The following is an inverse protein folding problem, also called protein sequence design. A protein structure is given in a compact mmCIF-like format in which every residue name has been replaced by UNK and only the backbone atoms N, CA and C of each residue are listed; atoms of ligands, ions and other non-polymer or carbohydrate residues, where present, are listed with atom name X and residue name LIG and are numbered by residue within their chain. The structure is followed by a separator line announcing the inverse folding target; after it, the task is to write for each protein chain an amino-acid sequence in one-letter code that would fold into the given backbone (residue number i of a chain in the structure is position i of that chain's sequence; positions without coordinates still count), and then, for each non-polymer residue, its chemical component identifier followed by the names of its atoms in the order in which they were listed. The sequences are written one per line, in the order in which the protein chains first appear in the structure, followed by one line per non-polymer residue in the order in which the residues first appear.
data_IF_223805982951
#
_entry.id   IF_223805982951
#
_cell.length_a   1.000
_cell.length_b   1.000
_cell.length_c   1.000
_cell.angle_alpha   90.00
_cell.angle_beta   90.00
_cell.angle_gamma   90.00
#
_symmetry.space_group_name_H-M   'P 1'
#
loop_
_entity.id
_entity.type
_entity.pdbx_description
1 polymer ?
#
# COMPACT_ATOMS: atom_id res chain seq x y z
N UNK A 1 5.61 40.65 58.53
CA UNK A 1 5.51 39.53 57.64
C UNK A 1 7.02 38.93 57.91
N UNK A 2 7.04 37.19 58.22
CA UNK A 2 8.10 36.50 59.00
C UNK A 2 8.63 36.03 57.46
N UNK A 3 10.12 36.82 57.67
CA UNK A 3 10.86 36.13 56.51
C UNK A 3 11.40 34.99 56.67
N UNK A 4 10.62 33.98 57.23
CA UNK A 4 10.84 32.59 57.05
C UNK A 4 9.59 31.80 56.31
N UNK A 5 8.20 32.56 55.81
CA UNK A 5 6.90 32.12 55.26
C UNK A 5 7.44 32.76 53.62
N UNK A 6 8.61 33.44 53.24
CA UNK A 6 9.35 33.84 51.87
C UNK A 6 10.19 32.67 51.43
N UNK A 7 10.50 32.25 52.04
CA UNK A 7 11.55 30.78 51.92
C UNK A 7 11.05 29.55 51.41
N UNK A 8 9.30 29.48 52.24
CA UNK A 8 9.04 28.52 51.69
C UNK A 8 8.12 28.67 50.54
N UNK A 9 7.73 29.63 50.00
CA UNK A 9 7.08 30.11 49.12
C UNK A 9 8.09 29.90 47.49
N UNK A 10 9.46 30.40 48.15
CA UNK A 10 10.36 30.63 46.64
C UNK A 10 10.41 28.73 46.45
N UNK A 11 9.99 27.70 48.04
CA UNK A 11 10.73 26.76 47.14
C UNK A 11 9.20 25.61 46.72
N UNK A 12 8.24 26.10 47.09
CA UNK A 12 7.01 25.74 46.60
C UNK A 12 7.53 26.18 45.28
N UNK A 13 7.33 26.94 44.25
CA UNK A 13 7.49 27.30 43.29
C UNK A 13 8.17 26.48 42.76
N UNK A 14 9.66 26.14 42.74
CA UNK A 14 11.05 25.23 42.50
C UNK A 14 9.74 24.15 42.34
N UNK A 15 9.44 23.44 43.37
CA UNK A 15 9.06 22.33 42.92
C UNK A 15 7.80 21.95 41.76
N UNK A 16 7.07 23.03 41.90
CA UNK A 16 5.95 23.09 40.94
C UNK A 16 6.47 23.55 39.42
N UNK A 17 7.84 23.87 39.28
CA UNK A 17 8.56 23.93 37.82
C UNK A 17 9.41 22.81 37.87
N UNK A 18 9.66 22.01 38.78
CA UNK A 18 10.78 20.86 38.39
C UNK A 18 9.39 19.71 38.50
N UNK A 19 8.14 19.42 38.60
CA UNK A 19 7.10 18.69 38.11
C UNK A 19 6.45 18.81 37.09
N UNK A 20 6.66 19.69 36.66
CA UNK A 20 6.29 20.58 34.73
C UNK A 20 7.59 19.53 34.49
N UNK A 21 8.23 19.84 34.39
CA UNK A 21 9.63 19.23 33.38
C UNK A 21 9.30 17.76 33.45
N UNK A 22 9.10 17.58 34.37
CA UNK A 22 9.61 16.21 34.69
C UNK A 22 8.16 15.20 33.75
N UNK A 23 6.98 16.07 34.22
CA UNK A 23 5.42 15.62 32.98
C UNK A 23 6.11 15.76 31.73
N UNK A 24 6.77 17.12 31.63
CA UNK A 24 6.74 16.93 29.75
C UNK A 24 7.99 15.79 28.93
N UNK A 25 8.69 15.71 30.11
CA UNK A 25 9.70 14.87 29.43
C UNK A 25 9.05 13.29 29.83
N UNK A 26 8.45 13.09 30.76
CA UNK A 26 7.35 11.30 30.38
C UNK A 26 7.11 11.73 29.12
N UNK A 27 6.48 12.69 28.73
CA UNK A 27 5.40 13.01 27.85
C UNK A 27 5.59 12.88 26.55
N UNK A 28 6.87 13.32 26.32
CA UNK A 28 8.14 13.61 25.07
C UNK A 28 8.47 12.18 24.69
N UNK A 29 9.54 11.73 25.76
CA UNK A 29 10.81 10.93 25.93
C UNK A 29 10.16 9.77 26.34
N UNK A 30 9.20 9.03 27.09
CA UNK A 30 8.48 7.52 27.26
C UNK A 30 7.57 7.45 26.37
N UNK A 31 6.86 8.57 26.36
CA UNK A 31 5.11 8.31 25.35
C UNK A 31 5.26 8.70 24.22
N UNK A 32 6.88 8.45 23.51
CA UNK A 32 6.42 8.74 21.82
C UNK A 32 6.24 7.12 21.88
N UNK A 33 5.03 7.61 21.15
CA UNK A 33 4.52 6.09 20.31
C UNK A 33 5.26 6.07 19.31
N UNK A 34 5.05 5.30 18.76
CA UNK A 34 6.64 4.07 17.46
C UNK A 34 5.74 5.18 16.67
N UNK A 35 5.74 6.22 15.49
CA UNK A 35 4.79 6.65 15.01
C UNK A 35 5.11 5.42 13.05
N UNK A 36 5.99 5.10 13.49
CA UNK A 36 6.06 3.05 12.65
C UNK A 36 5.05 2.74 13.00
N UNK A 37 3.93 2.56 13.93
CA UNK A 37 2.90 1.43 13.07
C UNK A 37 1.69 1.92 12.89
N UNK A 38 1.92 3.15 13.26
CA UNK A 38 0.72 3.74 12.56
C UNK A 38 0.84 3.92 10.94
N UNK A 39 2.31 4.39 10.15
CA UNK A 39 2.36 4.22 9.12
C UNK A 39 2.46 2.88 8.17
N UNK A 40 2.78 1.98 9.14
CA UNK A 40 3.20 0.49 8.87
C UNK A 40 1.16 -0.06 8.06
N UNK A 41 0.54 0.38 9.53
CA UNK A 41 -0.98 0.20 9.00
C UNK A 41 -2.05 0.31 8.04
N UNK A 42 -1.46 2.40 7.59
CA UNK A 42 -1.76 3.09 6.77
C UNK A 42 -1.10 2.84 5.14
N UNK A 43 -0.24 2.03 5.31
CA UNK A 43 0.20 1.72 3.89
C UNK A 43 -0.52 0.47 3.65
N UNK A 44 -0.43 -0.80 4.79
CA UNK A 44 -1.14 -2.07 3.75
C UNK A 44 -2.64 -1.93 3.74
N UNK A 45 -3.63 -1.15 4.09
CA UNK A 45 -4.77 -1.05 4.22
C UNK A 45 -4.82 0.13 2.87
N UNK A 46 -3.75 1.03 2.49
CA UNK A 46 -3.78 1.73 1.20
C UNK A 46 -3.87 0.74 0.19
N UNK A 47 -2.82 0.24 -0.01
CA UNK A 47 -2.34 -1.23 -0.42
C UNK A 47 -3.49 -1.71 -1.02
N UNK A 48 -4.23 -2.47 0.10
CA UNK A 48 -5.71 -3.46 0.37
C UNK A 48 -6.62 -2.60 -0.85
N UNK A 49 -6.82 -1.91 -0.41
CA UNK A 49 -7.68 -0.81 -1.07
C UNK A 49 -7.90 -0.60 -2.35
N UNK A 50 -6.67 -0.52 -2.64
CA UNK A 50 -6.20 0.07 -4.11
C UNK A 50 -6.39 -1.58 -5.08
N UNK A 51 -5.53 -2.07 -4.65
CA UNK A 51 -5.58 -3.77 -5.08
C UNK A 51 -7.01 -4.13 -5.24
N UNK A 52 -7.97 -3.74 -3.94
CA UNK A 52 -9.49 -4.20 -4.56
C UNK A 52 -10.28 -3.65 -5.27
N UNK A 53 -9.81 -2.06 -5.76
CA UNK A 53 -10.85 -1.12 -6.52
C UNK A 53 -9.79 -1.36 -7.61
N UNK A 54 -8.57 -1.49 -8.24
CA UNK A 54 -8.06 -1.96 -9.38
C UNK A 54 -8.62 -2.95 -9.70
N UNK A 55 -8.57 -4.81 -9.06
CA UNK A 55 -9.05 -5.52 -9.45
C UNK A 55 -10.79 -5.78 -9.58
N UNK A 56 -11.66 -4.86 -9.53
CA UNK A 56 -12.76 -4.68 -9.79
C UNK A 56 -13.06 -3.62 -10.84
N UNK A 57 -12.30 -2.85 -11.06
CA UNK A 57 -12.22 -1.83 -12.31
C UNK A 57 -12.52 -2.77 -13.61
N UNK A 58 -13.79 -2.45 -14.63
CA UNK A 58 -14.17 -2.70 -15.56
C UNK A 58 -13.54 -2.24 -16.54
N UNK A 59 -13.04 -3.26 -17.65
CA UNK A 59 -12.77 -2.15 -19.22
C UNK A 59 -13.99 -1.74 -19.75
N UNK A 60 -14.14 -1.08 -19.92
CA UNK A 60 -15.03 -0.42 -21.49
C UNK A 60 -14.46 -1.13 -23.07
N UNK A 61 -13.14 -1.48 -22.60
CA UNK A 61 -12.91 -1.52 -24.40
C UNK A 61 -13.10 -3.07 -24.21
N UNK A 62 -12.61 -3.96 -23.16
CA UNK A 62 -13.22 -5.35 -23.25
C UNK A 62 -14.16 -5.94 -22.81
N UNK A 63 -15.49 -5.15 -23.56
CA UNK A 63 -16.41 -6.07 -23.27
C UNK A 63 -17.23 -5.71 -21.67
N UNK A 64 -16.88 -4.89 -21.18
CA UNK A 64 -17.01 -4.77 -19.51
C UNK A 64 -16.71 -5.87 -18.39
N UNK A 65 -15.50 -6.62 -19.06
CA UNK A 65 -15.00 -7.54 -18.33
C UNK A 65 -14.24 -6.66 -17.03
N UNK A 66 -14.24 -7.13 -15.43
CA UNK A 66 -13.62 -6.94 -15.00
C UNK A 66 -11.61 -7.32 -14.74
N UNK A 67 -10.72 -6.57 -14.64
CA UNK A 67 -9.58 -6.60 -14.55
C UNK A 67 -9.24 -8.08 -13.76
N UNK A 68 -9.81 -8.68 -13.25
CA UNK A 68 -10.41 -9.98 -12.35
C UNK A 68 -10.13 -11.06 -13.38
N UNK A 69 -11.44 -11.17 -13.98
CA UNK A 69 -11.11 -11.53 -15.15
C UNK A 69 -10.21 -11.62 -16.49
N UNK A 70 -9.80 -10.28 -16.78
CA UNK A 70 -8.76 -9.66 -17.48
C UNK A 70 -7.48 -10.88 -16.79
N UNK A 71 -7.14 -10.71 -15.96
CA UNK A 71 -5.94 -11.38 -15.25
C UNK A 71 -6.08 -12.78 -15.17
N UNK A 72 -7.31 -13.66 -15.28
CA UNK A 72 -7.64 -15.16 -15.21
C UNK A 72 -7.17 -15.22 -16.63
N UNK A 73 -7.85 -15.09 -17.37
CA UNK A 73 -7.63 -15.45 -19.24
C UNK A 73 -6.40 -14.97 -19.47
N UNK A 74 -5.54 -14.11 -19.43
CA UNK A 74 -4.47 -13.71 -19.51
C UNK A 74 -2.97 -14.94 -18.60
N UNK A 75 -3.75 -15.41 -17.30
CA UNK A 75 -2.79 -15.92 -17.02
C UNK A 75 -3.23 -17.11 -16.96
N UNK A 76 -3.83 -17.72 -17.97
CA UNK A 76 -4.30 -19.08 -18.64
C UNK A 76 -3.24 -19.50 -19.76
N UNK A 77 -3.44 -18.18 -20.48
CA UNK A 77 -2.73 -18.22 -21.84
C UNK A 77 -1.92 -16.87 -21.91
N UNK A 78 -0.70 -17.44 -21.76
CA UNK A 78 -0.02 -15.69 -21.69
C UNK A 78 0.29 -15.37 -23.01
N UNK A 79 0.44 -16.21 -24.23
CA UNK A 79 0.78 -16.35 -25.33
C UNK A 79 -0.46 -15.66 -26.26
N UNK A 80 -1.14 -16.49 -26.08
CA UNK A 80 -2.55 -16.64 -26.63
C UNK A 80 -3.79 -16.47 -25.96
N UNK A 81 -4.31 -15.29 -25.38
CA UNK A 81 -5.36 -15.26 -24.09
C UNK A 81 -6.78 -14.83 -25.36
N UNK A 82 -7.69 -15.75 -24.49
CA UNK A 82 -9.28 -15.86 -25.49
C UNK A 82 -9.57 -14.69 -25.56
N UNK A 83 -9.49 -13.34 -24.63
CA UNK A 83 -10.21 -12.14 -24.99
C UNK A 83 -9.34 -11.06 -25.26
N UNK A 84 -10.14 -10.97 -26.74
CA UNK A 84 -9.03 -9.80 -27.97
C UNK A 84 -10.49 -8.00 -27.34
N UNK A 85 -9.80 -7.52 -26.89
CA UNK A 85 -10.49 -5.80 -26.54
C UNK A 85 -10.70 -5.37 -28.17
N UNK A 86 -11.63 -4.45 -27.90
CA UNK A 86 -12.09 -3.79 -29.28
C UNK A 86 -11.16 -3.14 -29.50
N UNK A 87 -10.16 -2.37 -28.94
CA UNK A 87 -8.74 -1.82 -29.09
C UNK A 87 -7.70 -2.61 -30.16
N UNK A 88 -7.89 -4.22 -30.37
CA UNK A 88 -6.96 -5.40 -30.68
C UNK A 88 -6.33 -5.69 -29.85
N UNK A 89 -6.46 -4.90 -28.06
CA UNK A 89 -5.32 -5.45 -27.47
C UNK A 89 -6.06 -6.66 -27.08
N UNK A 90 -4.76 -7.46 -26.69
CA UNK A 90 -5.06 -8.60 -25.98
C UNK A 90 -5.43 -8.85 -24.59
N UNK A 91 -5.93 -9.52 -23.57
CA UNK A 91 -5.85 -9.21 -22.39
C UNK A 91 -4.98 -8.71 -21.64
N UNK A 92 -3.80 -9.37 -21.86
CA UNK A 92 -2.70 -9.02 -21.29
C UNK A 92 -1.52 -7.94 -21.53
N UNK A 93 -1.86 -7.25 -22.43
CA UNK A 93 -1.70 -6.29 -23.16
C UNK A 93 -2.68 -5.08 -22.76
N UNK A 94 -3.90 -5.15 -22.06
CA UNK A 94 -4.64 -4.44 -21.21
C UNK A 94 -4.98 -4.22 -20.04
N UNK A 95 -4.60 -5.09 -19.33
CA UNK A 95 -4.48 -5.64 -17.81
C UNK A 95 -3.08 -4.79 -18.04
N UNK A 96 -1.30 -5.01 -18.57
CA UNK A 96 -0.60 -3.93 -18.41
C UNK A 96 -0.81 -2.73 -18.63
N UNK A 97 -1.24 -2.22 -19.68
CA UNK A 97 -1.39 -0.91 -19.95
C UNK A 97 -2.04 -0.21 -18.59
N UNK A 98 -3.44 -0.91 -17.92
CA UNK A 98 -4.42 -0.34 -17.46
C UNK A 98 -4.12 -0.01 -15.78
N UNK A 99 -3.22 -1.32 -15.58
CA UNK A 99 -2.59 -1.29 -14.37
C UNK A 99 -1.80 0.28 -14.17
N UNK A 100 -0.72 0.19 -15.02
CA UNK A 100 0.28 1.04 -15.13
C UNK A 100 -0.46 2.26 -15.16
N UNK A 101 -1.46 2.86 -15.97
CA UNK A 101 -2.37 3.74 -15.53
C UNK A 101 -2.90 3.81 -14.63
N UNK A 102 -3.78 3.38 -14.07
CA UNK A 102 -4.07 3.57 -12.52
C UNK A 102 -3.03 3.71 -11.79
N UNK A 103 -2.43 2.83 -11.59
CA UNK A 103 -1.36 2.91 -10.25
C UNK A 103 -0.25 4.61 -10.76
N UNK A 104 -0.01 4.56 -11.32
CA UNK A 104 0.82 6.04 -12.31
C UNK A 104 -0.45 7.39 -11.64
N UNK A 105 -1.44 7.38 -12.07
CA UNK A 105 -2.55 8.41 -11.73
C UNK A 105 -2.55 8.42 -10.59
N UNK A 106 -2.62 7.42 -9.62
CA UNK A 106 -2.84 6.93 -8.18
C UNK A 106 -1.51 7.79 -7.54
N UNK A 107 -0.57 6.81 -7.30
CA UNK A 107 0.53 6.60 -6.12
C UNK A 107 1.73 7.05 -6.85
N UNK A 108 1.25 7.26 -8.00
CA UNK A 108 2.45 7.82 -8.94
C UNK A 108 2.37 9.62 -8.74
N UNK A 109 1.03 9.87 -8.94
CA UNK A 109 0.72 11.23 -8.87
C UNK A 109 1.10 11.47 -7.10
N UNK A 110 0.64 10.57 -6.20
CA UNK A 110 0.69 10.84 -4.59
C UNK A 110 2.44 11.08 -4.21
N UNK A 111 3.74 10.74 -5.49
CA UNK A 111 4.99 10.83 -5.21
C UNK A 111 5.00 9.60 -3.86
N UNK A 112 4.41 8.22 -4.15
CA UNK A 112 4.28 7.51 -2.99
C UNK A 112 4.97 6.20 -4.34
N UNK A 113 6.29 5.39 -3.71
CA UNK A 113 6.81 4.67 -4.61
C UNK A 113 6.17 3.08 -4.24
N UNK A 114 6.16 2.63 -5.48
CA UNK A 114 5.59 1.17 -5.19
C UNK A 114 6.64 0.18 -6.18
N UNK A 115 5.51 -0.81 -5.87
CA UNK A 115 5.90 -2.56 -6.58
C UNK A 115 4.86 -2.82 -7.06
N UNK A 116 4.20 -3.57 -8.56
CA UNK A 116 3.12 -4.21 -8.38
C UNK A 116 3.97 -5.15 -9.17
N UNK A 117 3.29 -6.47 -8.92
CA UNK A 117 3.64 -7.92 -9.57
C UNK A 117 2.59 -8.46 -9.72
N UNK A 118 2.39 -9.17 -10.53
CA UNK A 118 0.96 -10.03 -10.85
C UNK A 118 1.73 -11.32 -11.94
N UNK A 119 2.03 -12.67 -10.76
CA UNK A 119 3.07 -13.64 -11.23
C UNK A 119 2.19 -14.76 -10.82
N UNK A 120 1.97 -15.99 -11.23
CA UNK A 120 2.03 -17.11 -11.30
C UNK A 120 3.09 -18.10 -10.56
N UNK A 121 2.44 -19.21 -10.34
CA UNK A 121 3.92 -20.34 -9.55
C UNK A 121 5.35 -20.44 -10.95
N UNK A 122 4.59 -19.76 -12.23
CA UNK A 122 5.89 -20.26 -13.48
C UNK A 122 5.98 -19.08 -14.02
N UNK A 123 5.36 -17.89 -13.93
CA UNK A 123 5.85 -16.72 -14.77
C UNK A 123 5.50 -15.15 -14.35
N UNK A 124 5.95 -14.51 -14.66
CA UNK A 124 5.61 -13.20 -14.37
C UNK A 124 4.84 -12.37 -15.25
N UNK A 125 3.54 -11.89 -15.04
CA UNK A 125 2.34 -11.62 -16.21
C UNK A 125 2.41 -9.98 -16.36
N UNK A 126 2.65 -9.16 -15.12
CA UNK A 126 2.48 -7.81 -15.04
C UNK A 126 3.79 -7.46 -14.20
N UNK A 127 4.37 -6.63 -14.52
CA UNK A 127 5.04 -5.75 -13.46
C UNK A 127 5.06 -4.12 -13.89
N UNK A 128 4.70 -3.35 -12.52
CA UNK A 128 4.74 -1.86 -12.49
C UNK A 128 5.45 -1.28 -11.39
N UNK A 129 6.58 -0.68 -11.77
CA UNK A 129 6.92 0.23 -10.50
C UNK A 129 7.10 2.19 -10.78
N UNK A 130 7.07 1.92 -9.66
CA UNK A 130 6.70 3.72 -9.51
C UNK A 130 8.83 4.46 -10.10
N UNK A 131 9.36 5.68 -9.69
CA UNK A 131 10.75 6.23 -10.26
C UNK A 131 11.55 5.79 -9.51
N UNK A 132 11.25 5.20 -8.36
CA UNK A 132 12.56 4.22 -7.47
C UNK A 132 12.18 3.29 -7.74
N UNK A 133 10.99 2.67 -7.25
CA UNK A 133 10.89 1.29 -6.96
C UNK A 133 10.94 1.21 -5.54
N UNK A 134 11.63 0.00 -4.94
CA UNK A 134 10.92 -0.49 -3.63
C UNK A 134 12.43 -0.79 -3.07
N UNK A 135 14.00 -0.05 -3.24
CA UNK A 135 15.10 -0.76 -2.01
C UNK A 135 15.12 -1.00 -0.59
N UNK A 136 14.14 -0.84 -0.09
CA UNK A 136 14.02 -0.88 1.31
C UNK A 136 13.15 -1.45 1.94
N UNK A 137 12.80 -1.66 2.83
CA UNK A 137 11.51 -2.44 3.46
C UNK A 137 10.37 -2.15 2.91
N UNK A 138 9.70 -3.20 2.58
CA UNK A 138 8.51 -3.36 1.49
C UNK A 138 6.84 -3.29 2.24
N UNK A 139 6.66 -3.00 2.73
CA UNK A 139 4.64 -3.31 3.10
C UNK A 139 4.01 -4.01 2.03
N UNK A 140 3.48 -5.13 2.04
CA UNK A 140 2.81 -5.87 1.12
C UNK A 140 1.54 -6.53 1.19
N UNK A 141 0.56 -6.19 0.01
CA UNK A 141 -0.68 -6.93 0.29
C UNK A 141 -0.35 -7.90 -1.08
N UNK A 142 -1.00 -9.08 -0.33
CA UNK A 142 -1.26 -10.04 -2.00
C UNK A 142 -3.06 -10.81 -1.68
N UNK A 143 -2.81 -10.64 -2.81
CA UNK A 143 -4.42 -10.57 -3.29
C UNK A 143 -4.17 -12.12 -4.31
N UNK A 144 -4.65 -13.67 -3.94
CA UNK A 144 -4.43 -14.80 -4.57
C UNK A 144 -5.55 -14.61 -5.44
N UNK A 145 -5.59 -15.33 -7.02
CA UNK A 145 -6.80 -15.31 -7.23
C UNK A 145 -6.95 -16.91 -8.36
N UNK A 146 -8.20 -17.04 -7.85
CA UNK A 146 -7.88 -18.94 -8.99
C UNK A 146 -8.02 -18.32 -10.05
N UNK A 147 -7.40 -19.28 -11.10
CA UNK A 147 -7.21 -19.22 -12.45
C UNK A 147 -7.80 -20.47 -12.98
N UNK A 148 -7.89 -21.47 -12.32
CA UNK A 148 -8.75 -22.35 -13.12
C UNK A 148 -9.96 -23.26 -11.94
N UNK A 149 -10.80 -23.63 -12.39
CA UNK A 149 -11.60 -24.45 -11.73
C UNK A 149 -11.26 -25.71 -10.54
N UNK A 150 -10.01 -26.11 -10.86
CA UNK A 150 -9.85 -26.70 -9.76
C UNK A 150 -8.92 -26.21 -8.88
N UNK A 151 -8.81 -24.99 -8.82
CA UNK A 151 -7.79 -24.30 -7.78
C UNK A 151 -6.35 -24.62 -8.20
N UNK A 152 -5.88 -25.00 -8.46
CA UNK A 152 -4.52 -25.68 -8.67
C UNK A 152 -3.99 -24.99 -9.51
N UNK A 153 -3.84 -23.88 -10.36
CA UNK A 153 -3.33 -22.27 -10.65
C UNK A 153 -3.65 -21.25 -9.90
N UNK A 154 -2.97 -20.83 -9.24
CA UNK A 154 -3.29 -19.14 -8.37
C UNK A 154 -2.08 -18.13 -9.07
N UNK A 155 -2.42 -17.10 -9.51
CA UNK A 155 -2.14 -15.84 -9.84
C UNK A 155 -2.05 -15.11 -8.23
N UNK A 156 -1.06 -14.83 -8.09
CA UNK A 156 -0.52 -13.89 -7.07
C UNK A 156 -0.46 -12.62 -7.58
N UNK A 157 -1.38 -11.20 -7.01
CA UNK A 157 -0.83 -10.35 -7.24
C UNK A 157 -0.76 -9.47 -5.96
N UNK A 158 0.62 -9.13 -6.19
CA UNK A 158 0.80 -8.49 -4.78
C UNK A 158 1.63 -6.63 -5.42
N UNK A 159 1.12 -5.84 -4.01
CA UNK A 159 1.31 -4.48 -4.78
C UNK A 159 1.74 -4.17 -3.64
N UNK A 160 3.34 -3.76 -3.86
CA UNK A 160 4.06 -3.24 -2.35
C UNK A 160 3.86 -1.59 -2.51
N UNK A 161 3.75 -1.27 -1.08
CA UNK A 161 4.18 0.28 -0.75
C UNK A 161 5.60 0.66 -0.17
N UNK A 162 6.01 1.97 -0.43
CA UNK A 162 7.17 1.95 -0.20
C UNK A 162 7.39 3.10 0.64
N UNK A 163 7.92 3.67 1.99
CA UNK A 163 7.96 4.50 2.97
C UNK A 163 9.30 4.05 3.78
#
# INVERSE_FOLDING_TARGET
MKKSQMEIMGLAIIVIIISVIILFTIRFIVLEEPSSYKEEYTQTELASNILSTLLRTTSANCSGLSLTELYQDCSNSPYNPQVICTDGLNSCQCINHTTKHILNQTLGKWHIDYEFTAKTDSDSLVYAKGDVGCPGVKKHKVYPIPTDTSGSKILFITLDICG
#
